data_IF_819882392235
#
_entry.id   IF_819882392235
#
_cell.length_a   1.000
_cell.length_b   1.000
_cell.length_c   1.000
_cell.angle_alpha   90.00
_cell.angle_beta   90.00
_cell.angle_gamma   90.00
#
_symmetry.space_group_name_H-M   'P 1'
#
loop_
_entity.id
_entity.type
_entity.pdbx_description
1 polymer ?
#
# COMPACT_ATOMS: atom_id res chain seq x y z
N UNK A 1 8.71 14.61 24.80
CA UNK A 1 7.83 15.95 23.34
C UNK A 1 6.51 16.83 23.94
N UNK A 2 5.34 16.00 23.96
CA UNK A 2 4.59 16.50 24.76
C UNK A 2 4.68 17.53 26.08
N UNK A 3 5.15 16.95 26.79
CA UNK A 3 5.40 17.48 27.83
C UNK A 3 6.32 18.94 28.37
N UNK A 4 7.25 19.09 27.11
CA UNK A 4 8.29 20.20 26.71
C UNK A 4 7.58 20.86 25.62
N UNK A 5 5.91 21.16 25.43
CA UNK A 5 5.38 21.95 24.73
C UNK A 5 6.00 21.78 22.69
N UNK A 6 6.59 20.69 22.33
CA UNK A 6 6.96 20.53 21.33
C UNK A 6 5.59 20.07 20.53
N UNK A 7 5.12 20.51 19.60
CA UNK A 7 4.21 19.63 18.58
C UNK A 7 4.92 18.12 17.93
N UNK A 8 4.08 17.34 17.83
CA UNK A 8 3.80 15.91 18.24
C UNK A 8 2.74 15.70 16.91
N UNK A 9 2.96 14.97 15.46
CA UNK A 9 2.22 14.48 14.80
C UNK A 9 2.86 13.02 14.34
N UNK A 10 1.87 12.29 14.74
CA UNK A 10 1.95 10.57 14.75
C UNK A 10 1.44 10.04 13.13
N UNK A 11 2.27 9.85 11.94
CA UNK A 11 1.61 9.57 11.17
C UNK A 11 2.07 7.66 10.93
N UNK A 12 0.82 7.69 10.88
CA UNK A 12 0.26 5.46 10.75
C UNK A 12 0.01 5.25 9.44
N UNK A 13 1.13 4.91 8.69
CA UNK A 13 1.28 4.18 7.25
C UNK A 13 0.51 2.99 7.15
N UNK A 14 -0.64 2.89 6.18
CA UNK A 14 -0.66 1.96 5.39
C UNK A 14 0.68 1.05 4.91
N UNK A 15 0.62 0.20 3.96
CA UNK A 15 1.61 -0.45 3.46
C UNK A 15 1.91 0.43 2.41
N UNK A 16 3.14 0.50 2.58
CA UNK A 16 3.81 1.35 1.41
C UNK A 16 4.41 0.88 0.66
N UNK A 17 3.75 1.00 -0.71
CA UNK A 17 4.22 0.46 -2.41
C UNK A 17 5.13 1.40 -2.67
N UNK A 18 6.60 0.64 -2.80
CA UNK A 18 7.45 1.19 -3.52
C UNK A 18 8.33 -0.06 -4.24
N UNK A 19 8.92 0.32 -5.26
CA UNK A 19 9.47 -0.16 -6.16
C UNK A 19 10.89 -0.69 -5.78
N UNK A 20 11.35 0.00 -5.04
CA UNK A 20 12.47 -0.19 -4.20
C UNK A 20 12.76 -1.01 -3.45
N UNK A 21 11.83 -1.25 -2.74
CA UNK A 21 11.42 -1.97 -1.31
C UNK A 21 10.73 -2.05 -0.69
N UNK A 22 10.47 -2.83 0.70
CA UNK A 22 8.97 -3.02 1.54
C UNK A 22 7.87 -4.31 0.78
N UNK A 23 6.80 -4.10 0.42
CA UNK A 23 5.81 -5.18 0.20
C UNK A 23 6.38 -5.51 -1.42
N UNK A 24 6.18 -4.13 -1.77
CA UNK A 24 5.46 -4.72 -3.18
C UNK A 24 6.79 -5.56 -3.84
N UNK A 25 7.95 -5.18 -3.54
CA UNK A 25 8.95 -6.12 -4.47
C UNK A 25 8.98 -7.72 -4.50
N UNK A 26 8.48 -7.91 -2.55
CA UNK A 26 8.13 -9.27 -1.98
C UNK A 26 7.10 -9.76 -2.89
N UNK A 27 5.89 -9.13 -2.81
CA UNK A 27 4.74 -9.61 -4.00
C UNK A 27 4.78 -9.85 -5.28
N UNK A 28 5.67 -9.40 -6.06
CA UNK A 28 5.88 -9.26 -7.01
C UNK A 28 6.38 -10.51 -8.29
N UNK A 29 7.18 -11.07 -7.15
CA UNK A 29 7.91 -12.63 -7.66
C UNK A 29 7.21 -13.37 -8.53
N UNK A 30 5.50 -13.93 -7.61
CA UNK A 30 4.96 -14.59 -8.00
C UNK A 30 3.78 -14.31 -9.60
N UNK A 31 3.92 -13.11 -9.60
CA UNK A 31 3.65 -12.91 -10.91
C UNK A 31 4.54 -12.72 -12.45
N UNK A 32 5.66 -13.16 -11.72
CA UNK A 32 6.73 -13.30 -12.70
C UNK A 32 6.57 -14.62 -13.57
N UNK A 33 6.03 -16.18 -12.17
CA UNK A 33 5.81 -17.03 -13.00
C UNK A 33 4.55 -17.64 -13.64
N UNK A 34 4.60 -18.09 -14.92
CA UNK A 34 3.75 -18.51 -15.57
C UNK A 34 2.26 -18.90 -14.94
N UNK A 35 2.19 -19.10 -13.84
CA UNK A 35 0.94 -19.66 -13.09
C UNK A 35 0.84 -19.59 -11.96
N UNK A 36 1.78 -18.30 -11.28
CA UNK A 36 1.20 -18.12 -9.80
C UNK A 36 1.08 -16.95 -9.57
N UNK A 37 -0.22 -16.01 -9.80
CA UNK A 37 -0.40 -15.04 -9.25
C UNK A 37 -1.86 -14.65 -9.15
N UNK A 38 -2.29 -15.01 -7.82
CA UNK A 38 -3.28 -14.93 -7.27
C UNK A 38 -3.67 -14.13 -5.70
N UNK A 39 -4.64 -14.50 -5.71
CA UNK A 39 -5.14 -14.13 -3.70
C UNK A 39 -4.46 -15.00 -2.83
N UNK A 40 -4.17 -14.39 -1.87
CA UNK A 40 -3.34 -15.27 -0.93
C UNK A 40 -4.40 -15.10 0.01
N UNK A 41 -4.45 -16.92 0.28
CA UNK A 41 -5.08 -16.85 1.19
C UNK A 41 -7.00 -17.13 1.56
N UNK A 42 -7.61 -17.22 0.29
CA UNK A 42 -8.47 -16.52 -0.11
C UNK A 42 -9.00 -14.99 -0.52
N UNK A 43 -8.01 -14.14 -0.29
CA UNK A 43 -7.67 -12.84 -0.77
C UNK A 43 -9.15 -11.79 -0.29
N UNK A 44 -9.88 -12.21 1.03
CA UNK A 44 -10.45 -11.79 1.96
C UNK A 44 -10.37 -10.43 2.73
N UNK A 45 -8.79 -10.68 2.93
CA UNK A 45 -8.16 -9.54 3.74
C UNK A 45 -8.06 -8.38 3.38
N UNK A 46 -8.41 -7.25 4.33
CA UNK A 46 -8.12 -5.61 3.78
C UNK A 46 -6.95 -5.41 3.70
N UNK A 47 -6.69 -4.79 2.57
CA UNK A 47 -5.54 -3.70 2.41
C UNK A 47 -5.16 -2.50 2.38
N UNK A 48 -4.44 -1.42 3.34
CA UNK A 48 -4.90 -0.04 3.48
C UNK A 48 -3.21 0.43 3.00
N UNK A 49 -3.50 1.13 1.82
CA UNK A 49 -1.86 0.95 1.08
C UNK A 49 -2.07 2.58 0.77
N UNK A 50 -0.64 2.70 0.76
CA UNK A 50 -0.50 4.81 -0.07
C UNK A 50 0.58 4.53 -0.55
N UNK A 51 1.26 4.99 -1.70
CA UNK A 51 2.42 5.07 -2.57
C UNK A 51 3.36 5.84 -1.72
N UNK A 52 4.74 5.65 -2.27
CA UNK A 52 5.45 5.99 -1.32
C UNK A 52 5.66 7.92 -1.64
N UNK A 53 5.64 7.92 -2.96
CA UNK A 53 4.95 9.78 -3.19
C UNK A 53 4.48 10.28 -2.34
N UNK A 54 3.23 9.97 -1.97
CA UNK A 54 2.32 9.99 -1.22
C UNK A 54 2.49 9.59 0.44
N UNK A 55 3.53 8.93 0.58
CA UNK A 55 4.01 8.94 2.37
C UNK A 55 4.83 9.84 2.32
N UNK A 56 6.01 10.49 1.54
CA UNK A 56 6.72 11.22 1.32
C UNK A 56 5.89 12.67 1.49
N UNK A 57 5.03 12.62 0.36
CA UNK A 57 3.79 14.11 0.85
C UNK A 57 3.53 14.37 1.67
N UNK A 58 2.68 13.25 2.93
CA UNK A 58 2.21 13.31 3.50
C UNK A 58 2.80 13.93 4.78
N UNK A 59 4.48 13.48 5.15
CA UNK A 59 5.36 13.68 5.75
C UNK A 59 5.69 15.21 5.61
N UNK A 60 5.68 15.99 4.80
CA UNK A 60 6.09 16.89 4.19
C UNK A 60 5.12 17.95 4.61
N UNK A 61 3.42 17.52 4.23
CA UNK A 61 2.57 18.21 4.62
C UNK A 61 2.46 18.28 6.54
N UNK A 62 2.38 17.17 6.77
CA UNK A 62 2.70 17.38 8.24
C UNK A 62 3.61 18.46 9.15
N UNK A 63 5.30 18.28 8.03
CA UNK A 63 6.19 19.53 8.74
C UNK A 63 5.74 20.34 8.78
N UNK A 64 4.90 21.49 7.13
CA UNK A 64 4.52 22.28 6.99
C UNK A 64 3.60 22.89 8.17
N UNK A 65 2.31 22.41 7.99
CA UNK A 65 0.90 22.33 8.66
C UNK A 65 0.83 22.52 9.83
N UNK A 66 0.93 23.91 10.56
CA UNK A 66 1.41 23.63 11.78
C UNK A 66 0.16 23.12 12.91
N UNK A 67 -0.95 23.11 12.14
CA UNK A 67 -2.16 22.79 12.93
C UNK A 67 -2.85 21.59 12.95
N UNK A 68 -1.44 20.63 12.08
CA UNK A 68 -1.41 19.06 12.96
C UNK A 68 -0.79 18.56 14.09
N UNK A 69 -2.07 18.13 14.96
CA UNK A 69 -1.55 17.34 15.65
C UNK A 69 -2.13 16.05 16.24
N UNK A 70 -0.78 15.21 16.91
CA UNK A 70 -1.71 13.64 17.37
C UNK A 70 -1.55 13.30 16.31
N UNK A 71 -2.48 11.71 16.37
CA UNK A 71 -2.38 10.57 14.98
C UNK A 71 -3.37 11.17 13.96
N UNK A 72 -2.57 10.72 13.01
CA UNK A 72 -2.74 10.88 11.49
C UNK A 72 -2.91 9.59 10.71
N UNK A 73 -3.67 8.91 10.06
CA UNK A 73 -3.68 7.79 8.86
C UNK A 73 -3.31 8.03 7.88
N UNK A 74 -2.20 7.71 7.20
CA UNK A 74 -1.34 7.64 5.83
C UNK A 74 -1.75 6.41 4.92
N UNK A 75 -3.21 6.67 4.24
CA UNK A 75 -3.81 5.60 3.49
C UNK A 75 -4.49 6.62 2.25
N UNK A 76 -3.31 6.28 0.99
CA UNK A 76 -4.63 6.25 -0.02
C UNK A 76 -5.98 5.84 -0.30
N UNK A 77 -6.30 4.32 -0.21
CA UNK A 77 -6.81 3.69 -0.24
C UNK A 77 -7.16 1.98 0.46
N UNK A 78 -7.81 1.56 0.71
CA UNK A 78 -8.47 0.36 1.53
C UNK A 78 -9.00 -0.49 0.10
N UNK A 79 -8.56 -1.54 0.09
CA UNK A 79 -8.91 -2.91 -1.03
C UNK A 79 -8.60 -4.51 -0.47
N UNK A 80 -9.42 -4.72 -1.27
CA UNK A 80 -9.31 -6.34 -0.86
C UNK A 80 -7.98 -7.10 -1.55
N UNK A 81 -7.33 -8.16 -0.79
CA UNK A 81 -6.03 -8.29 -1.47
C UNK A 81 -6.68 -9.15 -2.20
N UNK A 82 -7.35 -9.60 -3.10
CA UNK A 82 -8.18 -10.32 -4.51
C UNK A 82 -7.62 -9.41 -5.20
N UNK A 83 -8.73 -8.01 -5.30
CA UNK A 83 -8.52 -7.04 -6.22
C UNK A 83 -7.47 -6.33 -6.20
N UNK A 84 -6.77 -6.71 -5.39
CA UNK A 84 -5.14 -5.74 -5.54
C UNK A 84 -4.40 -6.64 -6.19
N UNK A 85 -4.16 -7.75 -6.23
CA UNK A 85 -3.85 -9.22 -6.72
C UNK A 85 -3.90 -8.63 -8.36
N UNK A 86 -5.44 -8.41 -8.73
CA UNK A 86 -6.11 -8.62 -9.99
C UNK A 86 -5.51 -7.57 -10.73
N UNK A 87 -5.50 -5.99 -10.04
CA UNK A 87 -4.93 -5.13 -10.25
C UNK A 87 -3.89 -5.01 -11.00
N UNK A 88 -2.94 -5.72 -9.84
CA UNK A 88 -1.27 -6.03 -10.57
C UNK A 88 -1.09 -6.89 -11.71
N UNK A 89 -1.76 -7.78 -11.79
CA UNK A 89 -1.77 -8.41 -12.73
C UNK A 89 -2.24 -7.59 -14.12
N UNK A 90 -3.26 -6.87 -14.02
CA UNK A 90 -3.38 -5.64 -15.18
C UNK A 90 -2.55 -5.01 -15.51
N UNK A 91 -1.84 -4.45 -14.49
CA UNK A 91 -0.60 -3.69 -15.05
C UNK A 91 0.40 -4.25 -15.35
N UNK A 92 0.92 -5.60 -15.16
CA UNK A 92 1.65 -6.05 -15.19
C UNK A 92 1.58 -6.79 -16.58
N UNK A 93 0.30 -6.96 -17.02
CA UNK A 93 -0.09 -7.66 -18.07
C UNK A 93 -0.09 -9.53 -18.12
N UNK A 94 -0.34 -9.51 -16.90
CA UNK A 94 -0.35 -10.90 -16.62
C UNK A 94 -1.00 -11.19 -16.17
N UNK A 95 -2.13 -12.67 -15.98
CA UNK A 95 -3.23 -13.29 -15.57
C UNK A 95 -3.22 -13.77 -14.07
N UNK A 96 -3.62 -13.34 -13.14
CA UNK A 96 -3.99 -13.36 -12.04
C UNK A 96 -4.65 -14.45 -11.76
N UNK A 97 -4.41 -16.00 -11.76
CA UNK A 97 -5.47 -16.92 -12.29
C UNK A 97 -5.66 -17.98 -10.74
N UNK A 98 -4.38 -18.14 -10.46
CA UNK A 98 -4.08 -18.97 -9.37
C UNK A 98 -3.95 -18.69 -7.99
N UNK A 99 -4.35 -18.85 -6.84
CA UNK A 99 -4.68 -18.49 -5.85
C UNK A 99 -3.06 -19.24 -4.84
N UNK A 100 -2.73 -18.32 -4.20
CA UNK A 100 -1.68 -18.86 -3.63
C UNK A 100 -2.12 -19.65 -2.08
N UNK A 101 -1.72 -20.47 -1.95
CA UNK A 101 -2.01 -21.11 -0.62
C UNK A 101 -1.38 -20.74 0.92
N UNK A 102 -1.66 -20.53 1.87
CA UNK A 102 -1.64 -19.83 3.30
C UNK A 102 -0.13 -20.49 3.41
N UNK A 103 0.15 -21.43 3.02
CA UNK A 103 1.15 -22.02 3.77
C UNK A 103 2.52 -21.73 2.62
N UNK A 104 2.43 -21.65 1.89
CA UNK A 104 3.20 -21.45 0.20
C UNK A 104 4.11 -20.03 1.07
N UNK A 105 2.91 -18.72 1.59
CA UNK A 105 3.28 -17.65 2.04
C UNK A 105 4.21 -17.85 3.30
N UNK A 106 4.04 -18.60 4.47
CA UNK A 106 4.61 -19.11 5.37
C UNK A 106 5.59 -19.32 4.92
N UNK A 107 5.72 -20.05 4.40
CA UNK A 107 7.50 -20.96 4.06
C UNK A 107 7.91 -19.90 3.45
N UNK A 108 8.24 -19.02 2.24
CA UNK A 108 8.83 -18.13 1.81
C UNK A 108 9.29 -16.53 2.36
N UNK A 109 7.86 -16.55 3.07
CA UNK A 109 8.46 -15.16 3.45
C UNK A 109 8.67 -14.91 5.08
N UNK A 110 8.32 -15.94 5.37
CA UNK A 110 8.42 -16.22 7.28
C UNK A 110 7.22 -15.70 8.23
N UNK A 111 8.00 -15.70 9.31
CA UNK A 111 6.60 -14.80 10.44
C UNK A 111 6.38 -13.19 9.94
N UNK A 112 6.60 -12.66 9.57
CA UNK A 112 7.38 -11.37 8.99
C UNK A 112 5.68 -11.30 7.74
N UNK A 113 6.45 -12.15 6.68
CA UNK A 113 4.96 -12.06 6.05
C UNK A 113 3.78 -12.41 6.44
N UNK A 114 3.44 -13.25 7.22
CA UNK A 114 1.96 -13.79 7.24
C UNK A 114 1.51 -12.67 8.73
N UNK A 115 2.42 -12.07 9.18
CA UNK A 115 1.61 -11.05 9.59
C UNK A 115 1.48 -9.84 9.04
N UNK A 116 1.99 -9.75 8.03
CA UNK A 116 1.41 -8.31 6.99
C UNK A 116 0.79 -9.01 5.86
N UNK A 117 0.74 -10.03 5.79
CA UNK A 117 -0.29 -10.23 4.21
C UNK A 117 -1.13 -10.70 4.54
N UNK A 118 -1.30 -11.59 5.76
CA UNK A 118 -2.64 -12.26 6.22
C UNK A 118 -3.16 -11.35 7.18
N UNK A 119 -3.15 -10.28 7.97
CA UNK A 119 -3.20 -9.12 8.20
C UNK A 119 -4.42 -8.88 7.48
N UNK A 120 -5.69 -8.34 8.43
CA UNK A 120 -7.22 -7.36 7.10
C UNK A 120 -6.93 -6.05 8.39
N UNK A 121 -6.75 -5.04 7.77
CA UNK A 121 -6.71 -3.66 8.02
C UNK A 121 -7.01 -2.52 7.29
N UNK A 122 -8.56 -2.57 7.55
CA UNK A 122 -9.41 -1.10 6.52
C UNK A 122 -9.27 0.32 7.23
N UNK A 123 -8.55 1.21 6.93
CA UNK A 123 -8.37 2.14 7.57
C UNK A 123 -8.65 3.29 6.90
N UNK A 124 -9.46 4.16 7.18
CA UNK A 124 -9.71 5.78 6.66
C UNK A 124 -8.65 6.97 7.37
N UNK A 125 -7.98 7.57 6.25
CA UNK A 125 -7.59 8.92 5.69
C UNK A 125 -8.17 10.00 5.91
N UNK A 126 -9.31 10.11 6.52
CA UNK A 126 -10.55 11.31 6.30
C UNK A 126 -9.68 12.69 7.49
N UNK A 127 -9.01 12.69 8.73
CA UNK A 127 -8.57 13.44 9.06
C UNK A 127 -7.70 14.10 8.35
N UNK A 128 -6.89 13.22 7.44
CA UNK A 128 -5.39 13.83 7.16
C UNK A 128 -6.28 14.65 6.00
N UNK A 129 -7.33 13.94 4.98
CA UNK A 129 -7.56 14.67 3.89
C UNK A 129 -8.64 16.20 4.12
N UNK A 130 -9.16 16.27 6.12
CA UNK A 130 -10.06 17.44 6.56
C UNK A 130 -9.15 18.21 6.56
N UNK A 131 -7.54 18.11 6.28
CA UNK A 131 -6.15 19.09 6.76
C UNK A 131 -5.42 19.48 5.62
N UNK A 132 -6.20 19.46 4.06
CA UNK A 132 -6.25 19.94 3.12
C UNK A 132 -5.06 19.09 2.36
N UNK A 133 -5.10 17.89 3.06
CA UNK A 133 -4.09 16.90 2.11
C UNK A 133 -4.59 16.25 1.39
N UNK A 134 -4.39 16.43 -0.31
CA UNK A 134 -4.25 16.15 -1.27
C UNK A 134 -3.53 14.72 -1.60
N UNK A 135 -4.08 14.15 -2.15
CA UNK A 135 -3.24 12.43 -2.66
C UNK A 135 -3.09 12.51 -4.31
N UNK A 136 -1.69 12.50 -4.57
CA UNK A 136 -1.75 12.17 -6.22
C UNK A 136 -1.73 11.34 -6.49
N UNK A 137 -1.94 9.65 -5.74
CA UNK A 137 -2.37 8.91 -6.30
C UNK A 137 -2.91 7.76 -5.80
N UNK A 138 -4.78 8.43 -5.92
CA UNK A 138 -5.59 8.07 -5.44
C UNK A 138 -6.00 7.12 -5.11
N UNK A 139 -5.64 6.01 -6.55
CA UNK A 139 -6.38 4.88 -7.49
C UNK A 139 -5.18 3.85 -7.59
N UNK A 140 -5.51 2.77 -7.27
CA UNK A 140 -4.48 1.61 -6.66
C UNK A 140 -3.64 1.61 -8.13
N UNK A 141 -5.10 1.57 -9.47
CA UNK A 141 -3.83 1.08 -10.50
C UNK A 141 -3.12 2.10 -11.13
N UNK A 142 -2.85 4.04 -10.93
CA UNK A 142 -2.85 4.59 -11.88
C UNK A 142 -1.34 4.86 -10.65
N UNK A 143 -1.35 4.22 -9.29
CA UNK A 143 -0.18 4.06 -8.33
C UNK A 143 0.63 3.09 -8.76
N UNK A 144 0.49 1.59 -8.86
CA UNK A 144 0.56 0.80 -9.36
C UNK A 144 1.74 0.80 -10.82
N UNK A 145 0.97 1.35 -11.56
CA UNK A 145 1.34 2.18 -13.11
C UNK A 145 2.47 2.90 -13.28
N UNK A 146 2.42 3.92 -12.17
CA UNK A 146 3.29 5.10 -11.94
C UNK A 146 4.82 4.39 -11.32
N UNK A 147 4.50 3.23 -10.25
CA UNK A 147 5.64 2.58 -9.19
C UNK A 147 5.94 1.50 -10.50
N UNK A 148 5.43 0.94 -11.04
CA UNK A 148 6.17 -0.01 -11.77
C UNK A 148 6.81 0.35 -13.43
N UNK A 149 6.73 1.71 -13.47
CA UNK A 149 7.48 2.32 -14.81
C UNK A 149 6.56 2.14 -16.04
N UNK A 150 5.29 1.84 -16.10
CA UNK A 150 3.97 1.23 -16.76
C UNK A 150 2.94 1.98 -17.26
N UNK A 151 3.31 3.48 -17.24
CA UNK A 151 2.49 4.73 -17.50
C UNK A 151 2.08 4.98 -18.94
N UNK A 152 1.55 4.98 -19.37
CA UNK A 152 1.23 5.06 -20.61
C UNK A 152 1.40 6.77 -20.87
N UNK A 153 2.72 7.15 -22.03
CA UNK A 153 2.55 8.45 -21.76
C UNK A 153 1.08 8.51 -23.47
N UNK A 154 0.16 9.30 -22.76
CA UNK A 154 -0.84 9.79 -23.62
C UNK A 154 0.37 10.52 -24.81
N UNK A 155 0.59 10.60 -26.22
CA UNK A 155 1.23 10.65 -26.71
C UNK A 155 0.15 11.41 -27.67
#
# INVERSE_FOLDING_TARGET
>A
ALAAGIRVVNLRFGIVLSPQGGALPRMLPPFGAPLASGSIGGGQQWWSWVALDDAIGAIHHALCDQRLRGPYNVVAGAVRQCDFAATVGRVLRRPAVIPLPRFVVSGVMGEMGRSLLLASTRVSSERLAARDYRWRLPELEDALRHLLGRREFDA
#
